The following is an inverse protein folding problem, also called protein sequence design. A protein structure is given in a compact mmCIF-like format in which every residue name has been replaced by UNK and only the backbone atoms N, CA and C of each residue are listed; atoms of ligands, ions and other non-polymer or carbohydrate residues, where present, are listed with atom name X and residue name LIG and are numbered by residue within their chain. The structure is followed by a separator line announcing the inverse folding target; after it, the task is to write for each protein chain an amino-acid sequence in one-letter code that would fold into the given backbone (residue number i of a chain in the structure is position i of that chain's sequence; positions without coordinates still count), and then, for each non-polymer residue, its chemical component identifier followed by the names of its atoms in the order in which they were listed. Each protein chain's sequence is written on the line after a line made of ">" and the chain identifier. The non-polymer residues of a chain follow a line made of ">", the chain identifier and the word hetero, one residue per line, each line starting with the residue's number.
data_IF_958741758407
#
_entry.id   IF_958741758407
#
_cell.length_a   1.000
_cell.length_b   1.000
_cell.length_c   1.000
_cell.angle_alpha   90.00
_cell.angle_beta   90.00
_cell.angle_gamma   90.00
#
_symmetry.space_group_name_H-M   'P 1'
#
loop_
_entity.id
_entity.type
_entity.pdbx_description
1 polymer ?
#
# COMPACT_ATOMS: atom_id res chain seq x y z
N UNK A 1 -10.68 -1.00 -21.29
CA UNK A 1 -9.93 0.39 -21.41
C UNK A 1 -9.08 0.27 -20.61
N UNK A 2 -8.99 0.37 -19.04
CA UNK A 2 -7.58 0.32 -18.10
C UNK A 2 -6.95 -0.76 -18.43
N UNK A 3 -6.93 -1.64 -18.58
CA UNK A 3 -6.18 -2.86 -18.84
C UNK A 3 -5.45 -2.27 -20.60
N UNK A 4 -5.75 -1.64 -21.31
CA UNK A 4 -5.40 -1.50 -22.59
C UNK A 4 -3.81 -0.34 -21.83
N UNK A 5 -4.55 0.64 -21.22
CA UNK A 5 -3.50 2.10 -20.74
C UNK A 5 -2.61 1.81 -19.67
N UNK A 6 -3.01 0.86 -18.96
CA UNK A 6 -2.22 0.49 -17.74
C UNK A 6 -1.19 -0.45 -17.66
N UNK A 7 -1.49 -1.98 -18.13
CA UNK A 7 -1.01 -3.04 -18.45
C UNK A 7 -2.29 -4.20 -17.72
N UNK A 8 -1.81 -5.13 -18.21
CA UNK A 8 -2.35 -6.51 -17.54
C UNK A 8 -2.58 -6.58 -16.10
N UNK A 9 -1.25 -6.51 -15.49
CA UNK A 9 -1.42 -6.62 -13.96
C UNK A 9 -2.30 -5.38 -12.89
N UNK A 10 -2.69 -4.49 -13.77
CA UNK A 10 -3.36 -2.94 -12.95
C UNK A 10 -4.26 -3.08 -11.95
N UNK A 11 -4.40 -4.33 -11.43
CA UNK A 11 -5.45 -4.51 -10.36
C UNK A 11 -4.35 -5.38 -8.99
N UNK A 12 -3.34 -5.84 -9.22
CA UNK A 12 -2.11 -5.57 -8.29
C UNK A 12 -1.93 -4.67 -7.62
N UNK A 13 -1.39 -4.57 -6.58
CA UNK A 13 -0.32 -3.74 -5.31
C UNK A 13 0.80 -3.60 -5.61
N UNK A 14 0.94 -2.00 -5.35
CA UNK A 14 2.16 -1.46 -5.55
C UNK A 14 2.86 -1.68 -7.05
N UNK A 15 4.38 -2.00 -7.03
CA UNK A 15 5.04 -1.95 -8.02
C UNK A 15 4.74 -3.38 -8.95
N UNK A 16 4.04 -4.23 -8.66
CA UNK A 16 3.42 -5.46 -9.23
C UNK A 16 2.15 -5.29 -10.16
N UNK A 17 1.92 -4.00 -9.79
CA UNK A 17 0.84 -3.19 -10.72
C UNK A 17 1.26 -2.70 -11.66
N UNK A 18 2.55 -2.09 -12.21
CA UNK A 18 2.63 -1.74 -12.43
C UNK A 18 3.57 -1.77 -13.97
N UNK A 19 2.97 -1.53 -15.11
CA UNK A 19 3.62 -1.62 -16.54
C UNK A 19 4.23 -0.65 -16.75
N UNK A 20 5.81 0.09 -16.18
CA UNK A 20 6.49 0.98 -17.04
C UNK A 20 6.50 1.22 -18.69
N UNK A 21 6.23 0.63 -19.11
CA UNK A 21 6.20 0.68 -20.60
C UNK A 21 5.27 1.25 -21.11
N UNK A 22 4.06 1.51 -20.39
CA UNK A 22 2.75 2.10 -20.95
C UNK A 22 2.28 3.39 -19.84
N UNK A 23 2.70 2.88 -17.89
CA UNK A 23 2.53 4.48 -17.18
C UNK A 23 3.73 5.49 -17.30
N UNK A 24 5.04 5.45 -17.91
CA UNK A 24 6.36 5.78 -17.67
C UNK A 24 6.55 6.40 -16.43
N UNK A 25 6.04 5.42 -15.25
CA UNK A 25 6.39 5.47 -13.94
C UNK A 25 7.31 4.75 -13.44
N UNK A 26 8.47 5.35 -12.94
CA UNK A 26 9.39 4.20 -12.45
C UNK A 26 9.43 3.33 -11.56
N UNK A 27 9.43 2.09 -11.12
CA UNK A 27 8.83 1.04 -10.08
C UNK A 27 9.47 1.26 -8.97
N UNK A 28 10.66 2.35 -8.43
CA UNK A 28 11.13 2.71 -7.43
C UNK A 28 9.96 3.63 -6.82
N UNK A 29 9.49 4.16 -8.00
CA UNK A 29 8.50 5.47 -7.21
C UNK A 29 6.63 4.54 -6.49
N UNK A 30 6.65 3.60 -7.44
CA UNK A 30 5.34 2.61 -6.73
C UNK A 30 5.83 1.91 -5.64
N UNK A 31 7.17 1.18 -5.14
CA UNK A 31 7.52 0.35 -4.32
C UNK A 31 7.87 1.63 -2.83
N UNK A 32 8.28 3.05 -3.51
CA UNK A 32 8.30 3.84 -2.04
C UNK A 32 7.10 3.66 -1.95
N UNK A 33 6.27 4.23 -2.60
CA UNK A 33 4.30 4.87 -2.16
C UNK A 33 3.96 3.61 -1.48
N UNK A 34 4.18 2.26 -2.20
CA UNK A 34 3.27 1.31 -1.68
C UNK A 34 3.64 0.70 -0.14
N UNK A 35 5.46 0.83 0.06
CA UNK A 35 5.95 1.12 1.45
C UNK A 35 5.47 1.91 2.24
N UNK A 36 5.25 3.05 1.88
CA UNK A 36 4.60 4.41 3.16
C UNK A 36 3.51 3.92 3.11
N UNK A 37 2.60 3.73 2.57
CA UNK A 37 1.40 3.73 2.61
C UNK A 37 0.96 2.13 3.99
N UNK A 38 1.89 1.30 3.64
CA UNK A 38 1.80 -0.17 4.28
C UNK A 38 2.37 0.60 6.07
N UNK A 39 3.77 0.98 6.07
CA UNK A 39 3.64 1.17 7.32
C UNK A 39 2.84 2.52 7.94
N UNK A 40 2.27 3.37 7.24
CA UNK A 40 1.51 4.65 7.75
C UNK A 40 0.11 3.57 8.41
N UNK A 41 -0.48 2.59 7.83
CA UNK A 41 -1.63 1.44 7.78
C UNK A 41 -0.79 1.03 8.91
N UNK A 42 0.43 0.14 9.10
CA UNK A 42 0.90 -0.17 10.37
C UNK A 42 0.85 0.57 11.59
N UNK A 43 1.35 1.60 11.62
CA UNK A 43 1.35 2.37 12.10
C UNK A 43 -0.04 2.85 13.04
N UNK A 44 -1.04 2.70 12.37
CA UNK A 44 -2.79 3.00 12.80
C UNK A 44 -3.44 1.90 13.44
N UNK A 45 -2.64 0.92 12.72
CA UNK A 45 -3.22 -0.52 13.77
C UNK A 45 -2.69 -0.94 14.85
N UNK A 46 -1.65 -0.91 15.04
CA UNK A 46 -0.28 -0.59 16.53
C UNK A 46 -0.69 0.10 17.39
N UNK A 47 -1.41 1.79 17.35
CA UNK A 47 -1.88 2.55 17.77
C UNK A 47 -3.25 2.32 18.46
N UNK A 48 -3.80 1.91 17.11
CA UNK A 48 -5.22 1.06 18.00
C UNK A 48 -5.33 -0.08 18.49
N UNK A 49 -4.71 -1.11 18.61
CA UNK A 49 -4.39 -1.98 19.48
C UNK A 49 -3.80 -1.96 20.58
N UNK A 50 -2.80 -0.95 20.60
CA UNK A 50 -2.14 -0.67 21.78
C UNK A 50 -3.31 0.22 22.97
N UNK A 51 -4.62 0.82 22.03
CA UNK A 51 -5.65 1.61 22.93
C UNK A 51 -6.55 0.90 23.30
N UNK A 52 -6.70 -0.61 22.52
CA UNK A 52 -7.65 -1.41 22.92
C UNK A 52 -7.12 -2.50 24.61
N UNK A 53 -5.44 -2.96 24.04
CA UNK A 53 -5.18 -3.27 25.59
C UNK A 53 -4.80 -2.37 26.45
N UNK A 54 -4.75 -1.00 26.54
CA UNK A 54 -5.05 0.38 27.39
C UNK A 54 -6.35 -0.07 28.35
N UNK A 55 -7.26 -0.40 27.78
CA UNK A 55 -8.28 -0.42 27.81
C UNK A 55 -8.90 -1.86 28.65
N UNK A 56 -8.46 -2.77 28.33
CA UNK A 56 -8.84 -4.55 28.80
C UNK A 56 -7.64 -4.19 30.21
N UNK A 57 -6.57 -3.05 30.21
CA UNK A 57 -5.60 -3.51 31.48
C UNK A 57 -6.37 -2.37 32.58
N UNK A 58 -7.28 -1.85 32.19
CA UNK A 58 -7.74 -0.60 33.30
C UNK A 58 -9.06 -1.45 33.57
N UNK A 59 -9.62 -1.76 32.84
CA UNK A 59 -11.02 -3.13 33.63
C UNK A 59 -10.73 -4.42 34.36
#
# INVERSE_FOLDING_TARGET
>A
EKKHFLGENYLQDGPEGNDIRKTNVAQIRMAYRHETLCNELSFLVDAVKSVAVAEEALA
#
